data_IF_057649146621
#
_entry.id   IF_057649146621
#
_cell.length_a   1.000
_cell.length_b   1.000
_cell.length_c   1.000
_cell.angle_alpha   90.00
_cell.angle_beta   90.00
_cell.angle_gamma   90.00
#
_symmetry.space_group_name_H-M   'P 1'
#
loop_
_entity.id
_entity.type
_entity.pdbx_description
1 polymer ?
#
# COMPACT_ATOMS: atom_id res chain seq x y z
N UNK A 1 11.39 -12.12 23.31
CA UNK A 1 11.28 -11.36 24.71
C UNK A 1 10.34 -11.69 25.45
N UNK A 2 9.10 -11.12 25.14
CA UNK A 2 7.70 -11.70 25.51
C UNK A 2 7.73 -13.33 26.65
N UNK A 3 7.77 -14.14 25.73
CA UNK A 3 8.05 -15.56 26.38
C UNK A 3 9.10 -15.39 27.71
N UNK A 4 10.16 -14.86 27.25
CA UNK A 4 11.48 -15.54 28.28
C UNK A 4 11.31 -14.20 29.36
N UNK A 5 10.15 -13.29 29.64
CA UNK A 5 10.03 -12.18 30.65
C UNK A 5 8.64 -13.26 30.87
N UNK A 6 7.92 -13.61 30.82
CA UNK A 6 6.49 -14.64 30.85
C UNK A 6 7.36 -15.56 31.73
N UNK A 7 7.93 -16.67 31.40
CA UNK A 7 8.26 -17.22 32.08
C UNK A 7 9.59 -17.58 32.87
N UNK A 8 10.30 -15.89 33.32
CA UNK A 8 10.94 -15.80 34.20
C UNK A 8 12.46 -16.80 33.90
N UNK A 9 12.78 -16.60 32.14
CA UNK A 9 14.13 -17.71 32.29
C UNK A 9 14.74 -16.60 31.15
N UNK A 10 16.21 -16.83 30.96
CA UNK A 10 16.78 -15.82 29.99
C UNK A 10 16.25 -16.37 28.17
N UNK A 11 16.71 -15.53 27.83
CA UNK A 11 16.66 -15.72 25.90
C UNK A 11 17.27 -16.49 25.77
N UNK A 12 18.12 -16.98 25.85
CA UNK A 12 19.39 -17.95 25.57
C UNK A 12 18.48 -19.40 26.18
N UNK A 13 18.07 -19.66 27.28
CA UNK A 13 17.25 -20.84 27.60
C UNK A 13 16.11 -20.64 26.64
N UNK A 14 15.21 -20.20 26.32
CA UNK A 14 14.28 -20.04 25.50
C UNK A 14 14.76 -20.61 23.87
N UNK A 15 15.43 -20.29 23.84
CA UNK A 15 16.48 -20.66 22.05
C UNK A 15 17.05 -22.02 22.20
N UNK A 16 17.15 -22.42 23.45
CA UNK A 16 17.99 -23.95 23.09
C UNK A 16 16.76 -24.82 23.18
N UNK A 17 15.51 -24.69 24.63
CA UNK A 17 14.28 -25.11 24.39
C UNK A 17 13.96 -25.22 23.20
N UNK A 18 13.67 -24.14 22.45
CA UNK A 18 13.19 -24.61 21.13
C UNK A 18 13.80 -24.69 20.17
N UNK A 19 15.26 -25.29 20.19
CA UNK A 19 15.82 -25.81 19.52
C UNK A 19 15.98 -27.67 19.69
N UNK A 20 15.78 -28.01 20.78
CA UNK A 20 15.45 -28.98 21.43
C UNK A 20 14.38 -29.60 20.87
N UNK A 21 12.96 -28.77 20.46
CA UNK A 21 11.97 -29.62 20.84
C UNK A 21 11.63 -29.26 19.04
N UNK A 22 12.59 -29.17 18.24
CA UNK A 22 12.05 -28.13 16.84
C UNK A 22 10.97 -27.11 16.90
N UNK A 23 11.09 -26.70 17.84
CA UNK A 23 10.11 -25.55 17.33
C UNK A 23 10.15 -24.36 16.82
N UNK A 24 9.93 -24.10 15.40
CA UNK A 24 10.18 -22.86 14.48
C UNK A 24 10.08 -21.70 15.14
N UNK A 25 11.26 -21.10 15.19
CA UNK A 25 11.72 -19.30 14.84
C UNK A 25 10.60 -18.71 14.44
N UNK A 26 9.92 -17.58 13.99
CA UNK A 26 9.69 -16.78 13.33
C UNK A 26 11.04 -16.11 12.42
N UNK A 27 10.84 -15.82 11.44
CA UNK A 27 11.90 -14.80 10.35
C UNK A 27 11.68 -13.62 11.53
N UNK A 28 12.80 -12.74 11.06
CA UNK A 28 12.97 -11.36 11.30
C UNK A 28 11.68 -10.21 10.78
N UNK A 29 11.36 -10.86 9.49
CA UNK A 29 10.23 -10.26 8.44
C UNK A 29 9.06 -10.21 9.58
N UNK A 30 8.77 -11.46 9.66
CA UNK A 30 7.70 -12.15 10.46
C UNK A 30 7.32 -11.54 11.72
N UNK A 31 8.55 -11.47 12.65
CA UNK A 31 8.33 -11.06 13.85
C UNK A 31 7.90 -9.28 13.58
N UNK A 32 8.74 -9.07 12.95
CA UNK A 32 8.67 -7.31 12.48
C UNK A 32 6.75 -6.74 12.34
N UNK A 33 6.52 -7.71 11.22
CA UNK A 33 5.37 -7.54 10.63
C UNK A 33 4.02 -8.19 12.15
N UNK A 34 4.68 -8.90 12.75
CA UNK A 34 3.27 -8.87 14.24
C UNK A 34 3.75 -7.81 14.83
N UNK A 35 4.84 -7.28 15.52
CA UNK A 35 5.00 -6.01 16.09
C UNK A 35 4.17 -4.86 15.55
N UNK A 36 4.24 -4.89 14.29
CA UNK A 36 3.15 -4.01 13.74
C UNK A 36 1.67 -3.66 13.54
N UNK A 37 1.39 -5.23 13.40
CA UNK A 37 0.14 -5.39 13.30
C UNK A 37 -0.45 -6.14 14.24
N UNK A 38 -0.36 -5.82 15.75
CA UNK A 38 -0.57 -6.55 16.95
C UNK A 38 -1.95 -7.55 16.81
N UNK A 39 -3.33 -6.38 16.45
CA UNK A 39 -4.19 -6.80 16.07
C UNK A 39 -4.65 -7.85 14.71
N UNK A 40 -4.07 -8.46 14.35
CA UNK A 40 -3.62 -8.85 12.99
C UNK A 40 -3.60 -8.40 11.80
N UNK A 41 -3.99 -8.70 10.47
CA UNK A 41 -3.84 -8.04 9.16
C UNK A 41 -4.68 -6.85 9.07
N UNK A 42 -3.65 -5.58 8.79
CA UNK A 42 -4.62 -4.63 8.32
C UNK A 42 -5.84 -4.73 7.19
N UNK A 43 -5.58 -5.32 6.82
CA UNK A 43 -6.43 -5.51 5.36
C UNK A 43 -7.64 -7.22 5.46
N UNK A 44 -8.60 -7.42 4.87
CA UNK A 44 -9.60 -8.52 4.44
C UNK A 44 -9.98 -8.73 3.52
N UNK A 45 -9.56 -9.46 2.52
CA UNK A 45 -9.81 -9.22 1.31
C UNK A 45 -11.14 -10.39 1.36
N UNK A 46 -11.98 -9.53 0.57
CA UNK A 46 -13.76 -10.17 0.25
C UNK A 46 -13.75 -10.87 -0.41
N UNK A 47 -14.57 -11.86 0.29
CA UNK A 47 -14.25 -13.60 -0.69
C UNK A 47 -15.87 -13.68 -1.14
N UNK A 48 -16.98 -12.86 -0.68
CA UNK A 48 -18.06 -13.24 -1.27
C UNK A 48 -18.56 -11.71 -2.14
N UNK A 49 -18.59 -11.94 -3.48
CA UNK A 49 -18.44 -11.32 -3.94
C UNK A 49 -19.73 -10.61 -4.92
N UNK A 50 -20.49 -9.63 -5.02
CA UNK A 50 -21.38 -9.27 -5.99
C UNK A 50 -20.57 -9.07 -7.02
N UNK A 51 -21.82 -9.04 -8.55
CA UNK A 51 -21.40 -8.36 -9.74
C UNK A 51 -20.72 -7.22 -10.08
N UNK A 52 -21.06 -5.93 -8.88
CA UNK A 52 -20.13 -4.70 -8.68
C UNK A 52 -19.16 -5.27 -8.22
N UNK A 53 -19.00 -5.88 -7.54
CA UNK A 53 -17.29 -6.13 -6.78
C UNK A 53 -16.46 -7.05 -7.82
N UNK A 54 -17.16 -7.64 -8.74
CA UNK A 54 -16.45 -8.63 -9.04
C UNK A 54 -15.93 -7.17 -10.33
N UNK A 55 -16.43 -6.60 -11.22
CA UNK A 55 -16.02 -5.70 -12.02
C UNK A 55 -15.31 -4.61 -11.11
N UNK A 56 -15.15 -4.39 -10.34
CA UNK A 56 -14.34 -3.64 -9.23
C UNK A 56 -12.74 -4.52 -9.11
N UNK A 57 -12.76 -5.57 -8.71
CA UNK A 57 -11.98 -6.23 -8.28
C UNK A 57 -11.03 -6.61 -9.83
N UNK A 58 -11.83 -7.09 -10.89
CA UNK A 58 -10.86 -6.95 -12.07
C UNK A 58 -10.37 -5.41 -12.37
N UNK A 59 -11.31 -4.28 -12.50
CA UNK A 59 -10.28 -2.79 -12.85
C UNK A 59 -9.34 -2.68 -11.69
N UNK A 60 -9.51 -2.87 -10.13
CA UNK A 60 -8.24 -2.74 -9.57
C UNK A 60 -7.50 -3.38 -9.51
N UNK A 61 -7.47 -4.99 -9.89
CA UNK A 61 -6.25 -5.94 -10.86
C UNK A 61 -5.44 -5.35 -11.70
N UNK A 62 -6.42 -5.19 -12.66
CA UNK A 62 -5.56 -4.41 -14.21
C UNK A 62 -4.88 -2.91 -13.70
N UNK A 63 -5.47 -2.44 -13.35
CA UNK A 63 -4.77 -1.12 -12.77
C UNK A 63 -3.91 -1.71 -12.19
N UNK A 64 -3.34 -2.46 -11.07
CA UNK A 64 -2.09 -2.93 -10.50
C UNK A 64 -1.08 -3.40 -11.07
N UNK A 65 -1.67 -4.26 -12.10
CA UNK A 65 -1.16 -5.11 -13.60
C UNK A 65 -0.77 -4.08 -14.21
N UNK A 66 -1.00 -3.10 -14.55
CA UNK A 66 -0.33 -1.70 -16.08
C UNK A 66 0.41 -0.88 -14.91
N UNK A 67 0.08 0.00 -13.66
CA UNK A 67 0.52 0.87 -13.34
C UNK A 67 1.05 0.76 -11.81
N UNK A 68 0.97 -0.68 -11.21
CA UNK A 68 1.15 -0.95 -10.00
C UNK A 68 2.78 -1.42 -9.90
N UNK A 69 3.22 -1.21 -8.79
CA UNK A 69 4.94 -1.13 -8.14
C UNK A 69 4.95 -2.75 -7.97
N UNK A 70 5.44 -3.52 -9.44
CA UNK A 70 5.66 -5.14 -9.08
C UNK A 70 6.94 -6.04 -8.24
N UNK A 71 8.23 -4.86 -8.17
CA UNK A 71 9.29 -4.74 -7.84
C UNK A 71 9.74 -5.82 -6.59
N UNK A 72 10.03 -6.69 -6.65
CA UNK A 72 10.19 -8.14 -5.17
C UNK A 72 10.78 -7.38 -4.26
N UNK A 73 11.85 -6.05 -4.31
CA UNK A 73 12.58 -5.57 -3.19
C UNK A 73 11.67 -4.47 -2.79
N UNK A 74 10.03 -4.44 -3.16
CA UNK A 74 9.83 -3.07 -2.73
C UNK A 74 8.47 -3.94 -2.34
N UNK A 75 8.59 -4.02 -0.30
CA UNK A 75 7.35 -4.44 0.26
C UNK A 75 5.94 -3.21 0.42
N UNK A 76 6.08 -2.75 -0.61
CA UNK A 76 4.85 -1.81 -0.26
C UNK A 76 4.22 -1.87 -1.32
N UNK A 77 2.76 -2.21 -1.21
CA UNK A 77 1.54 -2.29 -2.33
C UNK A 77 1.21 -0.65 -2.86
N UNK A 78 1.97 -0.37 -4.18
CA UNK A 78 1.43 1.30 -4.43
C UNK A 78 1.41 1.07 -5.86
N UNK A 79 0.79 2.14 -6.28
CA UNK A 79 0.31 2.33 -7.71
C UNK A 79 0.19 4.21 -7.76
N UNK A 80 0.79 4.47 -8.99
CA UNK A 80 1.33 5.60 -9.37
C UNK A 80 0.13 6.20 -10.62
N UNK A 81 -0.43 7.11 -10.48
CA UNK A 81 -0.69 7.71 -11.72
C UNK A 81 -1.55 9.21 -11.66
N UNK A 82 -1.38 9.68 -12.56
CA UNK A 82 -2.21 11.02 -12.95
C UNK A 82 -3.34 11.16 -12.90
N UNK A 83 -3.69 10.61 -13.48
CA UNK A 83 -5.44 10.33 -13.72
C UNK A 83 -6.45 10.28 -12.58
N UNK A 84 -7.74 11.11 -11.95
CA UNK A 84 -7.64 10.77 -10.32
C UNK A 84 -8.85 9.96 -10.45
N UNK A 85 -9.60 9.61 -11.83
CA UNK A 85 -10.46 8.79 -11.32
C UNK A 85 -10.16 7.25 -11.79
N UNK A 86 -8.96 6.91 -12.02
CA UNK A 86 -8.07 5.74 -12.11
C UNK A 86 -7.62 5.82 -10.48
N UNK A 87 -6.93 6.77 -10.02
CA UNK A 87 -6.71 6.74 -8.41
C UNK A 87 -7.92 6.23 -7.52
N UNK A 88 -9.05 7.17 -8.15
CA UNK A 88 -10.20 6.70 -6.89
C UNK A 88 -11.03 5.55 -7.15
N UNK A 89 -10.30 4.57 -8.55
CA UNK A 89 -11.50 3.34 -8.45
C UNK A 89 -9.95 2.39 -7.66
N UNK A 90 -8.84 2.56 -7.68
CA UNK A 90 -8.26 1.34 -7.31
C UNK A 90 -8.39 2.28 -5.72
N UNK A 91 -8.28 3.63 -5.58
CA UNK A 91 -8.58 3.70 -3.94
C UNK A 91 -9.93 2.78 -3.42
N UNK A 92 -11.21 2.58 -4.62
CA UNK A 92 -12.30 1.81 -4.04
C UNK A 92 -11.90 0.32 -3.80
N UNK A 93 -11.23 -0.43 -4.97
CA UNK A 93 -10.60 -1.59 -4.76
C UNK A 93 -10.17 -1.65 -3.69
N UNK A 94 -9.04 -0.87 -3.07
CA UNK A 94 -8.68 -1.28 -1.52
C UNK A 94 -9.14 -1.27 -0.44
N UNK A 95 -10.56 -0.52 -0.50
CA UNK A 95 -11.35 -0.38 1.02
C UNK A 95 -12.04 -1.43 0.19
N UNK A 96 -12.85 -1.61 -0.37
CA UNK A 96 -13.94 -2.26 -0.92
C UNK A 96 -13.92 -4.10 -0.59
N UNK A 97 -12.94 -4.17 -1.57
CA UNK A 97 -12.35 -5.64 -2.13
C UNK A 97 -11.42 -6.02 -1.57
N UNK A 98 -10.00 -5.30 -0.79
CA UNK A 98 -8.90 -5.70 -0.20
C UNK A 98 -9.10 -5.61 1.16
N UNK A 99 -10.19 -4.86 1.87
CA UNK A 99 -10.94 -4.42 2.66
C UNK A 99 -10.17 -3.91 3.65
N UNK A 100 -8.88 -2.85 2.67
CA UNK A 100 -7.71 -2.15 3.65
C UNK A 100 -8.05 -0.90 4.15
N UNK A 101 -8.02 -0.83 6.05
CA UNK A 101 -8.02 0.08 6.83
C UNK A 101 -7.73 1.89 6.09
N UNK A 102 -8.79 2.77 6.01
CA UNK A 102 -8.63 4.12 5.35
C UNK A 102 -7.31 4.95 5.70
N UNK A 103 -7.03 4.45 7.11
CA UNK A 103 -5.98 5.34 7.47
C UNK A 103 -4.83 4.64 7.50
N UNK A 104 -4.62 3.41 6.92
CA UNK A 104 -3.59 2.72 6.62
C UNK A 104 -2.97 2.99 5.14
N UNK A 105 -3.60 3.68 4.18
CA UNK A 105 -4.02 4.32 2.95
C UNK A 105 -3.23 5.18 2.87
N UNK A 106 -2.00 5.39 2.34
CA UNK A 106 -0.80 7.09 2.46
C UNK A 106 -0.77 7.31 1.08
N UNK A 107 -1.01 8.58 0.78
CA UNK A 107 -0.64 9.25 -0.18
C UNK A 107 1.09 10.34 -0.40
N UNK A 108 1.82 10.16 -1.63
CA UNK A 108 2.84 11.05 -1.87
C UNK A 108 2.52 11.81 -3.43
N UNK A 109 2.44 12.91 -3.41
CA UNK A 109 2.52 13.30 -4.59
C UNK A 109 3.91 14.00 -5.19
N UNK A 110 4.11 14.32 -6.21
CA UNK A 110 4.88 14.18 -7.68
C UNK A 110 4.27 15.20 -8.21
N UNK A 111 4.92 16.69 -8.53
CA UNK A 111 4.52 17.70 -9.32
C UNK A 111 5.58 18.14 -9.64
N UNK A 112 5.59 18.97 -11.40
CA UNK A 112 6.85 19.37 -12.12
C UNK A 112 6.40 20.92 -11.98
N UNK A 113 7.96 21.17 -11.61
CA UNK A 113 8.28 22.93 -11.18
C UNK A 113 7.42 23.92 -12.38
N UNK A 114 6.48 23.77 -13.53
CA UNK A 114 5.45 24.39 -13.69
C UNK A 114 4.85 24.36 -13.31
N UNK A 115 4.09 23.40 -12.87
CA UNK A 115 2.67 22.93 -12.01
C UNK A 115 2.58 23.85 -10.55
N UNK A 116 1.32 24.40 -10.44
CA UNK A 116 0.91 25.08 -9.02
C UNK A 116 0.90 23.61 -7.65
N UNK A 117 1.66 24.03 -7.07
CA UNK A 117 1.75 23.52 -5.92
C UNK A 117 0.58 23.33 -5.00
N UNK A 118 0.14 24.22 -4.22
CA UNK A 118 -1.36 23.78 -3.51
C UNK A 118 -2.55 23.96 -4.44
N UNK A 119 -2.48 24.48 -5.65
CA UNK A 119 -4.16 24.10 -6.47
C UNK A 119 -4.22 22.26 -6.56
N UNK A 120 -2.53 21.48 -7.05
CA UNK A 120 -2.77 20.24 -6.79
C UNK A 120 -2.81 19.36 -5.53
N UNK A 121 -2.07 19.89 -4.67
CA UNK A 121 -2.71 19.36 -3.07
C UNK A 121 -3.82 19.37 -2.63
N UNK A 122 -4.69 20.75 -2.80
CA UNK A 122 -6.09 20.99 -3.06
C UNK A 122 -6.87 19.75 -3.30
N UNK A 123 -6.65 20.25 -4.66
CA UNK A 123 -7.75 19.06 -5.39
C UNK A 123 -7.31 17.90 -5.29
N UNK A 124 -6.38 17.25 -5.05
CA UNK A 124 -6.14 15.57 -4.53
C UNK A 124 -7.09 15.63 -3.13
N UNK A 125 -6.72 16.52 -2.05
CA UNK A 125 -7.52 16.48 -0.92
C UNK A 125 -9.14 16.35 -0.72
N UNK A 126 -9.36 17.50 -2.06
CA UNK A 126 -10.71 17.86 -2.04
C UNK A 126 -11.64 16.42 -2.56
N UNK A 127 -10.63 16.12 -4.11
CA UNK A 127 -11.43 14.83 -4.67
C UNK A 127 -11.45 13.68 -4.01
N UNK A 128 -10.35 12.84 -3.10
CA UNK A 128 -10.29 11.96 -2.80
C UNK A 128 -10.31 11.83 -1.03
N UNK A 129 -11.03 12.52 -0.61
CA UNK A 129 -11.09 12.88 0.68
C UNK A 129 -9.76 12.70 1.73
N UNK A 130 -8.74 13.06 1.28
CA UNK A 130 -7.73 13.02 1.99
C UNK A 130 -7.51 13.84 3.24
N UNK A 131 -7.36 12.85 4.67
CA UNK A 131 -7.12 13.84 5.46
C UNK A 131 -5.38 14.25 5.59
N UNK A 132 -5.20 15.36 6.43
CA UNK A 132 -3.70 15.67 6.66
C UNK A 132 -2.82 14.58 7.09
N UNK A 133 -2.84 13.97 7.83
CA UNK A 133 -2.10 12.69 8.52
C UNK A 133 -1.90 11.47 7.49
N UNK A 134 -2.60 11.67 6.31
CA UNK A 134 -2.67 10.37 4.94
C UNK A 134 -1.73 10.97 3.74
N UNK A 135 -1.22 12.50 3.60
CA UNK A 135 -0.46 12.88 2.79
C UNK A 135 0.83 13.35 3.47
N UNK A 136 1.79 12.12 2.84
CA UNK A 136 3.10 12.89 3.29
C UNK A 136 3.93 13.21 2.33
N UNK A 137 4.78 12.88 2.06
CA UNK A 137 5.62 13.56 0.90
C UNK A 137 5.33 14.34 -0.63
N UNK A 138 5.80 15.49 -0.55
CA UNK A 138 5.46 16.47 -1.89
C UNK A 138 6.55 16.31 -2.95
N UNK A 139 6.63 16.04 -3.84
CA UNK A 139 7.94 16.41 -4.29
C UNK A 139 8.02 17.16 -5.56
N UNK A 140 8.66 18.14 -5.86
CA UNK A 140 8.73 18.67 -7.07
C UNK A 140 9.68 18.53 -7.69
N UNK A 141 10.03 18.18 -8.79
CA UNK A 141 11.03 17.96 -10.00
C UNK A 141 10.55 19.13 -10.79
N UNK A 142 11.93 19.29 -12.06
CA UNK A 142 12.26 19.81 -13.08
C UNK A 142 11.17 19.19 -14.09
N UNK A 143 10.44 19.72 -14.64
CA UNK A 143 9.38 19.71 -16.20
C UNK A 143 10.75 18.88 -16.95
N UNK A 144 10.49 17.81 -17.42
CA UNK A 144 11.31 16.87 -18.55
C UNK A 144 10.44 17.50 -19.98
N UNK A 145 11.09 17.52 -20.81
CA UNK A 145 10.77 18.20 -22.22
C UNK A 145 9.92 19.21 -22.64
N UNK A 146 10.04 19.53 -23.92
CA UNK A 146 9.42 20.69 -24.24
C UNK A 146 8.03 20.46 -24.84
N UNK A 147 6.94 20.79 -24.39
CA UNK A 147 5.28 21.17 -24.61
C UNK A 147 4.72 19.95 -23.91
N UNK A 148 3.30 19.81 -24.00
CA UNK A 148 2.05 18.86 -23.73
C UNK A 148 1.68 18.43 -22.42
N UNK A 149 2.82 18.40 -21.46
CA UNK A 149 2.68 17.62 -19.79
C UNK A 149 2.16 18.71 -19.38
N UNK A 150 1.72 19.95 -19.31
CA UNK A 150 1.12 20.91 -18.47
C UNK A 150 -0.67 20.87 -18.29
N UNK A 151 -0.63 20.30 -19.73
CA UNK A 151 -2.71 20.45 -19.86
C UNK A 151 -2.43 19.08 -19.05
N UNK A 152 -1.61 17.77 -19.59
CA UNK A 152 -2.37 16.26 -19.25
C UNK A 152 -1.46 16.18 -17.65
N UNK A 153 -0.73 16.56 -16.86
CA UNK A 153 -0.05 16.76 -15.51
C UNK A 153 -1.21 17.77 -15.07
N UNK A 154 -1.59 18.79 -14.90
CA UNK A 154 -1.94 19.63 -14.35
C UNK A 154 -1.84 19.73 -12.89
N UNK A 155 -2.50 18.38 -12.13
CA UNK A 155 -2.23 18.11 -10.81
C UNK A 155 -1.32 17.09 -10.04
N UNK A 156 -0.26 16.89 -11.04
CA UNK A 156 1.12 16.40 -11.10
C UNK A 156 0.57 14.65 -10.82
N UNK A 157 1.38 13.84 -10.17
CA UNK A 157 1.19 12.34 -10.10
C UNK A 157 0.92 11.73 -8.99
N UNK A 158 -0.40 11.33 -8.73
CA UNK A 158 -0.24 11.14 -7.02
C UNK A 158 -0.07 9.40 -7.09
N UNK A 159 0.88 8.93 -6.05
CA UNK A 159 0.80 7.65 -5.45
C UNK A 159 -0.01 7.21 -4.54
N UNK A 160 -0.79 5.79 -4.63
CA UNK A 160 -1.49 5.85 -3.22
C UNK A 160 -0.56 4.54 -2.89
N UNK A 161 -0.30 4.52 -1.71
CA UNK A 161 0.41 3.20 -1.13
C UNK A 161 -0.44 2.44 0.22
N UNK A 162 -0.26 1.20 -0.05
CA UNK A 162 -0.18 0.55 1.62
C UNK A 162 0.82 -0.37 1.88
N UNK A 163 1.46 -0.11 3.07
CA UNK A 163 2.83 -0.53 3.42
C UNK A 163 2.09 -1.93 4.16
N UNK A 164 2.58 -2.73 3.08
CA UNK A 164 2.00 -4.12 3.47
C UNK A 164 2.47 -5.24 2.60
N UNK A 165 2.98 -5.95 3.21
CA UNK A 165 3.85 -6.81 2.02
C UNK A 165 2.99 -8.28 1.86
N UNK A 166 2.21 -8.31 2.80
CA UNK A 166 1.06 -9.61 2.61
C UNK A 166 0.30 -9.72 1.71
N UNK A 167 -0.55 -8.12 1.44
CA UNK A 167 -1.20 -7.64 0.43
C UNK A 167 -0.60 -8.13 -0.87
N UNK A 168 0.55 -6.71 -0.56
CA UNK A 168 1.18 -7.10 -2.20
C UNK A 168 1.61 -8.77 -2.58
N UNK A 169 2.09 -9.51 -1.61
CA UNK A 169 1.96 -10.78 -2.25
C UNK A 169 0.98 -11.38 -2.75
N UNK A 170 -0.35 -11.44 -1.69
CA UNK A 170 -2.12 -12.37 -2.60
C UNK A 170 -2.17 -11.84 -3.71
N UNK A 171 -2.23 -10.50 -3.70
CA UNK A 171 -2.53 -10.02 -5.00
C UNK A 171 -1.86 -9.98 -6.43
N UNK A 172 -0.58 -10.40 -5.62
CA UNK A 172 0.41 -10.96 -6.87
C UNK A 172 0.27 -12.18 -7.55
N UNK A 173 -0.25 -13.22 -6.35
CA UNK A 173 -0.35 -14.77 -6.73
C UNK A 173 -1.26 -14.49 -7.40
N UNK A 174 -2.53 -13.76 -7.24
CA UNK A 174 -3.59 -13.17 -7.77
C UNK A 174 -3.64 -13.23 -8.96
N UNK A 175 -2.76 -12.37 -9.97
CA UNK A 175 -2.53 -12.18 -10.87
C UNK A 175 -1.71 -12.96 -11.53
N UNK A 176 -1.15 -13.98 -11.01
CA UNK A 176 -0.40 -15.12 -11.50
C UNK A 176 -1.60 -16.21 -12.46
N UNK A 177 -2.51 -15.66 -11.65
CA UNK A 177 -3.69 -17.07 -12.29
C UNK A 177 -4.73 -15.87 -13.63
N UNK A 178 -4.55 -15.52 -13.51
CA UNK A 178 -5.12 -14.91 -14.84
C UNK A 178 -4.10 -14.79 -15.69
#
# INVERSE_FOLDING_TARGET
MEIAERERCSYSSIRYWMGRHDIPRRSWSEATYKKRNPKGDPFKIKQRLNKSDILLRGLGLGLYWGEGDKSANNTQFRMSNSDPFLIKKFREFLIKICGVRIEKIKYSLVIFNDGNKLKAINFWKKYLKIKKNQLGKVINIPSQGKGTYKEKNQFGVLTITVSNSKLKEKILEELKQI
#
